data_IF_122022024927
#
_entry.id   IF_122022024927
#
_cell.length_a   1.000
_cell.length_b   1.000
_cell.length_c   1.000
_cell.angle_alpha   90.00
_cell.angle_beta   90.00
_cell.angle_gamma   90.00
#
_symmetry.space_group_name_H-M   'P 1'
#
loop_
_entity.id
_entity.type
_entity.pdbx_description
1 polymer ?
#
# COMPACT_ATOMS: atom_id res chain seq x y z
N UNK A 1 14.22 -10.07 -26.62
CA UNK A 1 14.72 -10.70 -25.09
C UNK A 1 15.34 -9.16 -24.08
N UNK A 2 13.60 -8.81 -23.57
CA UNK A 2 13.59 -8.04 -22.44
C UNK A 2 14.63 -8.36 -21.38
N UNK A 3 15.00 -7.37 -20.35
CA UNK A 3 16.22 -7.20 -19.70
C UNK A 3 15.35 -8.19 -18.38
N UNK A 4 13.93 -8.34 -17.93
CA UNK A 4 13.22 -9.32 -17.43
C UNK A 4 13.21 -10.94 -17.40
N UNK A 5 13.21 -11.07 -19.08
CA UNK A 5 13.49 -12.62 -19.58
C UNK A 5 14.36 -12.97 -19.19
N UNK A 6 15.73 -12.25 -19.46
CA UNK A 6 17.15 -12.16 -19.13
C UNK A 6 17.51 -12.60 -18.11
N UNK A 7 16.94 -11.90 -16.82
CA UNK A 7 17.78 -12.20 -15.59
C UNK A 7 16.75 -13.82 -15.21
N UNK A 8 15.54 -13.88 -15.70
CA UNK A 8 14.54 -15.01 -15.20
C UNK A 8 15.61 -16.32 -16.23
N UNK A 9 15.44 -16.51 -17.78
CA UNK A 9 16.27 -17.61 -17.62
C UNK A 9 18.00 -17.80 -17.13
N UNK A 10 18.78 -16.49 -16.95
CA UNK A 10 19.97 -16.59 -16.41
C UNK A 10 19.61 -17.40 -14.82
N UNK A 11 18.58 -17.17 -14.08
CA UNK A 11 18.50 -17.93 -13.15
C UNK A 11 18.13 -19.15 -13.58
N UNK A 12 17.42 -19.59 -13.96
CA UNK A 12 16.78 -20.65 -14.78
C UNK A 12 18.46 -21.60 -15.13
N UNK A 13 18.99 -21.29 -15.66
CA UNK A 13 20.04 -21.78 -16.28
C UNK A 13 21.10 -22.06 -14.71
N UNK A 14 21.15 -21.65 -13.23
CA UNK A 14 21.65 -21.66 -12.40
C UNK A 14 20.72 -22.88 -11.60
N UNK A 15 19.74 -22.36 -11.37
CA UNK A 15 19.00 -23.00 -10.36
C UNK A 15 17.40 -23.39 -10.87
N UNK A 16 17.32 -24.08 -12.08
CA UNK A 16 16.39 -24.70 -12.58
C UNK A 16 15.11 -24.75 -12.24
N UNK A 17 14.69 -25.22 -10.75
CA UNK A 17 13.76 -25.00 -10.19
C UNK A 17 13.01 -23.62 -9.57
N UNK A 18 14.27 -22.82 -9.20
CA UNK A 18 13.81 -21.54 -8.77
C UNK A 18 13.19 -20.76 -10.10
N UNK A 19 14.14 -21.05 -10.92
CA UNK A 19 14.12 -19.94 -12.48
C UNK A 19 12.53 -20.52 -12.74
N UNK A 20 12.18 -21.62 -12.43
CA UNK A 20 11.00 -22.22 -13.42
C UNK A 20 9.47 -21.55 -12.25
N UNK A 21 9.84 -21.42 -11.17
CA UNK A 21 8.73 -21.12 -10.58
C UNK A 21 8.61 -19.37 -11.08
N UNK A 22 9.88 -18.54 -10.89
CA UNK A 22 10.10 -17.58 -11.21
C UNK A 22 9.42 -17.42 -12.80
N UNK A 23 9.65 -18.10 -13.62
CA UNK A 23 8.73 -17.80 -15.28
C UNK A 23 7.20 -18.20 -14.67
N UNK A 24 7.18 -18.87 -14.37
CA UNK A 24 5.39 -19.19 -13.58
C UNK A 24 4.72 -18.12 -13.55
N UNK A 25 5.55 -17.02 -12.19
CA UNK A 25 4.81 -16.07 -11.97
C UNK A 25 5.04 -14.56 -12.56
N UNK A 26 6.27 -14.96 -13.37
CA UNK A 26 5.68 -13.51 -14.61
C UNK A 26 4.66 -14.15 -15.57
N UNK A 27 4.91 -15.31 -16.02
CA UNK A 27 3.50 -15.62 -16.81
C UNK A 27 2.16 -15.31 -16.42
N UNK A 28 2.35 -15.71 -14.85
CA UNK A 28 0.69 -15.23 -14.20
C UNK A 28 0.89 -13.78 -14.63
N UNK A 29 1.58 -12.96 -14.26
CA UNK A 29 1.52 -11.84 -13.84
C UNK A 29 1.21 -11.24 -15.07
N UNK A 30 1.59 -11.23 -16.52
CA UNK A 30 1.36 -11.23 -18.04
C UNK A 30 -0.09 -11.37 -18.10
N UNK A 31 -0.51 -12.94 -18.21
CA UNK A 31 -1.84 -12.86 -18.03
C UNK A 31 -2.67 -12.48 -17.37
N UNK A 32 -3.03 -12.26 -16.17
CA UNK A 32 -3.91 -11.82 -15.26
C UNK A 32 -3.73 -10.27 -15.24
N UNK A 33 -5.65 -9.47 -14.98
CA UNK A 33 -5.74 -8.39 -14.18
C UNK A 33 -5.38 -8.37 -12.99
N UNK A 34 -4.25 -7.58 -12.34
CA UNK A 34 -3.81 -7.36 -11.41
C UNK A 34 -4.59 -5.96 -10.99
N UNK A 35 -5.55 -6.31 -9.66
CA UNK A 35 -6.28 -5.52 -9.62
C UNK A 35 -6.69 -5.51 -7.42
N UNK A 36 -5.41 -6.14 -7.05
CA UNK A 36 -5.56 -6.14 -5.50
C UNK A 36 -5.04 -4.42 -5.32
N UNK A 37 -5.53 -3.60 -4.51
CA UNK A 37 -5.07 -2.22 -4.04
C UNK A 37 -4.03 -2.06 -3.88
N UNK A 38 -3.21 -2.71 -3.16
CA UNK A 38 -2.04 -2.66 -2.84
C UNK A 38 -0.62 -3.02 -3.19
N UNK A 39 -0.88 -3.76 -4.73
CA UNK A 39 0.04 -4.40 -5.37
C UNK A 39 -0.04 -3.38 -6.59
N UNK A 40 1.50 -3.37 -6.91
CA UNK A 40 1.61 -2.33 -8.50
C UNK A 40 2.97 -3.03 -9.48
N UNK A 41 3.42 -2.99 -10.54
CA UNK A 41 3.93 -3.30 -11.19
C UNK A 41 5.51 -2.30 -11.41
N UNK A 42 6.44 -2.86 -10.79
CA UNK A 42 7.33 -1.91 -10.75
C UNK A 42 8.70 -1.59 -12.01
N UNK A 43 9.35 -0.63 -11.78
CA UNK A 43 10.36 -0.96 -13.27
C UNK A 43 10.93 -1.68 -13.64
N UNK A 44 11.69 -1.96 -14.60
CA UNK A 44 12.59 -2.71 -14.91
C UNK A 44 14.11 -1.91 -14.05
N UNK A 45 14.25 -0.84 -13.94
CA UNK A 45 15.07 -0.01 -13.24
C UNK A 45 15.11 -0.20 -11.75
N UNK A 46 14.05 -0.26 -11.52
CA UNK A 46 13.65 -0.27 -9.51
C UNK A 46 13.73 -2.16 -9.89
N UNK A 47 13.76 -2.81 -10.25
CA UNK A 47 13.75 -3.98 -9.93
C UNK A 47 15.35 -5.11 -9.97
N UNK A 48 16.00 -4.24 -11.42
CA UNK A 48 17.52 -4.54 -11.37
C UNK A 48 18.74 -3.71 -10.55
N UNK A 49 17.98 -2.46 -9.92
CA UNK A 49 18.68 -2.26 -8.53
C UNK A 49 18.70 -3.25 -7.11
N UNK A 50 17.53 -4.19 -7.15
CA UNK A 50 17.52 -4.63 -5.77
C UNK A 50 18.74 -6.17 -6.25
N UNK A 51 19.14 -6.15 -7.58
CA UNK A 51 19.73 -7.32 -8.04
C UNK A 51 21.42 -7.05 -8.05
N UNK A 52 22.02 -5.88 -7.53
CA UNK A 52 23.26 -5.08 -7.54
C UNK A 52 23.89 -5.40 -6.26
N UNK A 53 25.48 -5.42 -6.68
CA UNK A 53 26.26 -5.50 -5.58
C UNK A 53 26.12 -4.55 -3.95
N UNK A 54 25.09 -4.32 -4.14
CA UNK A 54 24.78 -3.46 -2.78
C UNK A 54 24.27 -4.44 -1.10
N UNK A 55 24.16 -5.39 -2.52
CA UNK A 55 23.56 -6.60 -1.30
C UNK A 55 24.50 -7.99 -0.72
N UNK A 56 25.77 -7.26 -0.79
CA UNK A 56 26.51 -7.61 -0.40
C UNK A 56 27.53 -6.72 0.69
N UNK A 57 27.10 -5.83 1.21
CA UNK A 57 27.34 -5.26 1.93
C UNK A 57 26.74 -4.72 3.69
N UNK A 58 27.20 -5.40 4.60
CA UNK A 58 26.81 -4.77 5.88
C UNK A 58 26.69 -3.25 6.34
N UNK A 59 25.65 -2.70 6.66
CA UNK A 59 26.24 -1.20 7.01
C UNK A 59 25.39 -0.86 8.28
N UNK A 60 25.30 -1.44 8.90
CA UNK A 60 24.45 -1.40 10.63
C UNK A 60 25.21 0.28 10.70
N UNK A 61 23.77 1.23 11.36
CA UNK A 61 24.34 2.11 11.97
C UNK A 61 23.42 3.28 10.51
N UNK A 62 23.86 4.62 10.57
CA UNK A 62 23.60 5.11 9.39
C UNK A 62 24.72 6.16 8.77
N UNK A 63 24.40 6.90 7.71
CA UNK A 63 25.60 7.51 6.53
C UNK A 63 26.62 8.17 7.32
N UNK A 64 28.35 8.27 7.02
CA UNK A 64 28.82 8.85 8.07
C UNK A 64 29.40 8.28 9.80
N UNK A 65 28.24 7.19 10.22
CA UNK A 65 28.28 6.50 11.44
C UNK A 65 27.82 5.39 11.04
N UNK A 66 28.91 4.50 10.45
CA UNK A 66 28.64 3.14 10.26
C UNK A 66 29.74 2.25 11.57
N UNK A 67 28.76 1.52 11.82
CA UNK A 67 29.68 0.48 12.72
C UNK A 67 30.48 -0.20 12.02
N UNK A 68 30.86 -0.42 10.89
CA UNK A 68 31.57 -1.43 9.53
C UNK A 68 32.33 -0.94 8.82
N UNK A 69 33.53 -1.00 8.46
CA UNK A 69 34.53 -0.14 7.20
C UNK A 69 33.71 -0.42 5.90
N UNK A 70 34.01 0.23 4.70
CA UNK A 70 33.88 -0.04 3.65
C UNK A 70 32.14 0.47 3.07
N UNK A 71 31.86 1.36 3.93
CA UNK A 71 30.78 2.06 3.93
C UNK A 71 30.13 3.46 2.60
N UNK A 72 31.55 3.87 2.27
CA UNK A 72 31.23 5.33 1.61
C UNK A 72 30.68 5.44 0.78
N UNK A 73 30.34 4.00 -0.73
CA UNK A 73 29.34 4.28 -1.56
C UNK A 73 28.21 4.06 -1.12
N UNK A 74 27.79 3.16 -0.21
CA UNK A 74 26.33 2.51 0.17
C UNK A 74 25.79 3.72 1.16
N UNK A 75 26.54 4.73 1.77
CA UNK A 75 26.36 6.05 2.40
C UNK A 75 25.68 6.68 1.30
N UNK A 76 26.19 6.79 -0.06
CA UNK A 76 26.28 7.54 -1.46
C UNK A 76 24.55 7.41 -1.47
N UNK A 77 24.39 5.82 -1.74
CA UNK A 77 23.42 5.61 -2.21
C UNK A 77 21.84 5.68 -0.42
N UNK A 78 22.84 6.00 0.34
CA UNK A 78 21.59 6.14 1.00
C UNK A 78 20.55 7.55 1.84
N UNK A 79 22.18 7.93 1.54
CA UNK A 79 22.12 9.91 1.19
C UNK A 79 21.15 10.31 -0.01
N UNK A 80 21.30 9.81 -0.99
CA UNK A 80 20.41 9.90 -2.24
C UNK A 80 19.09 9.55 -1.95
N UNK A 81 18.95 8.17 -1.27
CA UNK A 81 17.25 7.97 -1.07
C UNK A 81 16.36 8.63 0.14
N UNK A 82 17.21 9.43 1.14
CA UNK A 82 16.69 10.34 2.16
C UNK A 82 16.37 11.71 1.56
N UNK A 83 17.45 12.24 0.45
CA UNK A 83 17.18 13.27 0.16
C UNK A 83 16.13 13.41 -0.76
N UNK A 84 16.21 12.55 -1.99
CA UNK A 84 14.88 12.47 -2.67
C UNK A 84 13.71 11.86 -1.94
N UNK A 85 13.37 11.69 -0.73
CA UNK A 85 12.41 11.13 -0.08
C UNK A 85 12.16 12.63 0.17
N UNK A 86 12.96 13.34 1.26
CA UNK A 86 12.58 14.55 1.88
C UNK A 86 11.77 15.79 0.57
N UNK A 87 12.79 16.20 -0.05
CA UNK A 87 12.31 16.58 -1.97
C UNK A 87 10.84 15.95 -2.04
N UNK A 88 10.13 14.90 -1.99
CA UNK A 88 9.31 14.20 -2.61
C UNK A 88 8.08 14.50 -1.54
N UNK A 89 8.20 14.63 -0.26
CA UNK A 89 7.44 14.66 0.63
C UNK A 89 7.27 16.18 1.06
N UNK A 90 8.58 16.69 1.61
CA UNK A 90 8.93 17.89 2.25
C UNK A 90 8.89 17.85 3.55
N UNK A 91 9.63 17.08 4.18
CA UNK A 91 9.72 16.26 5.39
C UNK A 91 10.86 16.73 6.22
N UNK A 92 11.04 17.03 7.24
CA UNK A 92 12.35 17.75 8.08
C UNK A 92 13.31 16.71 7.93
N UNK A 93 12.90 15.12 8.54
CA UNK A 93 13.52 14.20 8.64
C UNK A 93 12.69 12.68 7.83
N UNK A 94 14.04 12.01 7.56
CA UNK A 94 13.75 10.11 6.59
C UNK A 94 14.50 9.60 7.06
N UNK A 95 13.75 8.03 7.39
CA UNK A 95 14.62 7.56 7.58
C UNK A 95 14.38 5.88 6.46
N UNK A 96 14.80 5.61 5.96
CA UNK A 96 14.78 4.51 4.29
C UNK A 96 15.01 2.77 4.77
N UNK A 97 15.55 2.95 6.15
CA UNK A 97 16.43 1.65 6.42
C UNK A 97 15.04 0.60 6.84
N UNK A 98 13.46 1.20 7.17
CA UNK A 98 12.56 0.21 7.12
C UNK A 98 12.43 -1.01 6.62
N UNK A 99 12.50 -2.53 6.92
CA UNK A 99 12.10 -3.31 5.82
C UNK A 99 10.64 -3.33 5.02
N UNK A 100 9.71 -3.01 5.84
CA UNK A 100 8.28 -3.31 5.89
C UNK A 100 7.82 -2.14 6.35
N UNK A 101 6.75 -1.72 5.88
CA UNK A 101 5.26 -0.96 6.76
C UNK A 101 5.47 -1.46 8.18
N UNK A 102 4.99 -2.29 8.20
CA UNK A 102 5.11 -3.01 9.64
C UNK A 102 6.70 -2.74 10.43
N UNK A 103 7.48 -2.86 10.00
CA UNK A 103 8.55 -2.57 10.81
C UNK A 103 8.94 -1.03 11.28
N UNK A 104 8.57 -0.11 10.37
CA UNK A 104 8.08 0.96 10.26
C UNK A 104 7.42 2.07 11.22
N UNK A 105 5.98 0.91 11.13
CA UNK A 105 4.91 1.04 12.38
C UNK A 105 5.55 0.71 13.69
N UNK A 106 6.16 -0.43 13.82
CA UNK A 106 6.22 -0.79 14.89
C UNK A 106 7.47 -0.06 15.61
N UNK A 107 8.73 0.74 15.31
CA UNK A 107 9.52 1.62 15.26
C UNK A 107 9.03 2.98 15.46
N UNK A 108 7.87 3.44 15.30
CA UNK A 108 7.11 4.69 15.20
C UNK A 108 6.68 4.48 17.16
N UNK A 109 6.33 3.12 17.50
CA UNK A 109 5.40 2.94 18.28
C UNK A 109 6.48 2.84 19.47
N UNK A 110 7.74 2.49 19.23
CA UNK A 110 8.79 1.99 20.11
C UNK A 110 9.78 3.37 20.71
N UNK A 111 9.15 3.95 19.72
CA UNK A 111 10.01 5.86 19.49
C UNK A 111 9.12 6.58 21.19
N UNK A 112 7.95 6.40 20.55
CA UNK A 112 6.53 7.73 21.21
C UNK A 112 6.31 7.23 22.49
N UNK A 113 5.85 5.98 22.36
CA UNK A 113 4.68 5.70 23.42
C UNK A 113 5.22 4.24 24.14
N UNK A 114 5.06 3.39 25.35
CA UNK A 114 5.44 2.84 26.11
C UNK A 114 4.25 1.41 26.22
N UNK A 115 4.75 0.42 26.11
CA UNK A 115 3.64 -0.72 26.06
C UNK A 115 2.67 -0.47 27.44
N UNK A 116 1.35 -1.03 27.20
CA UNK A 116 0.17 -0.66 27.88
C UNK A 116 0.06 0.86 27.45
N UNK A 117 0.45 2.00 26.87
CA UNK A 117 -0.38 3.06 26.38
C UNK A 117 -1.33 2.98 25.66
N UNK A 118 -2.17 3.98 25.83
CA UNK A 118 -3.68 3.35 25.07
C UNK A 118 -3.50 4.86 23.63
N UNK A 119 -3.74 4.14 22.57
CA UNK A 119 -3.51 4.19 21.18
C UNK A 119 -5.28 4.17 20.39
N UNK A 120 -5.09 5.24 19.55
CA UNK A 120 -6.81 5.20 18.90
C UNK A 120 -5.84 4.70 16.80
N UNK A 121 -6.43 4.06 16.66
CA UNK A 121 -6.85 3.20 15.39
C UNK A 121 -7.87 2.78 14.32
N UNK A 122 -8.13 2.93 13.15
CA UNK A 122 -9.01 2.43 12.27
C UNK A 122 -9.16 1.02 12.83
N UNK A 123 -10.65 0.82 13.00
CA UNK A 123 -11.01 -0.26 13.12
C UNK A 123 -10.55 -1.29 11.78
N UNK A 124 -9.78 -2.50 12.32
CA UNK A 124 -9.62 -3.49 11.25
C UNK A 124 -10.95 -3.91 10.54
N UNK A 125 -12.28 -3.85 10.64
CA UNK A 125 -12.97 -4.22 9.95
C UNK A 125 -13.43 -3.17 8.86
N UNK A 126 -13.39 -2.31 9.47
CA UNK A 126 -13.60 -0.82 8.90
C UNK A 126 -12.85 -0.12 8.14
N UNK A 127 -11.63 -0.85 7.28
CA UNK A 127 -10.43 -0.65 6.66
C UNK A 127 -8.93 -0.29 7.13
N UNK A 128 -9.13 -0.53 8.55
CA UNK A 128 -7.74 -0.28 9.39
C UNK A 128 -6.60 -1.48 8.86
N UNK A 129 -5.34 -1.57 9.63
CA UNK A 129 -4.18 -2.21 9.13
C UNK A 129 -4.10 -3.05 9.99
N UNK A 130 -3.42 -4.12 9.99
CA UNK A 130 -3.25 -5.22 10.98
C UNK A 130 -2.10 -4.17 11.99
N UNK A 131 -1.33 -3.28 11.85
CA UNK A 131 -0.73 -2.99 12.87
C UNK A 131 -1.07 -1.52 13.02
N UNK A 132 -2.38 -1.40 13.12
CA UNK A 132 -3.36 -0.14 13.99
C UNK A 132 -4.10 -1.20 15.08
N UNK A 133 -3.28 -2.11 15.31
CA UNK A 133 -4.19 -2.17 16.59
C UNK A 133 -5.13 -3.80 16.51
N UNK A 134 -4.64 -4.16 15.87
CA UNK A 134 -5.31 -6.19 15.92
C UNK A 134 -4.75 -7.17 16.89
N UNK A 135 -5.83 -7.37 17.46
CA UNK A 135 -5.00 -8.24 18.27
C UNK A 135 -3.95 -9.54 18.45
N UNK A 136 -4.33 -10.39 16.93
CA UNK A 136 -2.72 -10.81 16.80
C UNK A 136 -1.89 -10.16 16.29
N UNK A 137 -1.75 -8.81 16.22
CA UNK A 137 -0.60 -7.82 15.98
C UNK A 137 0.62 -7.63 17.05
N UNK A 138 1.31 -7.48 16.76
CA UNK A 138 2.37 -6.93 17.66
C UNK A 138 1.60 -5.51 18.64
N UNK A 139 1.03 -4.74 17.54
CA UNK A 139 0.58 -3.25 18.00
C UNK A 139 -0.50 -4.09 19.00
N UNK A 140 -1.43 -4.54 18.69
CA UNK A 140 -2.38 -5.07 19.52
C UNK A 140 -2.12 -5.24 20.84
N UNK A 141 -1.14 -6.71 21.12
CA UNK A 141 -0.64 -7.04 21.67
C UNK A 141 0.38 -6.31 23.05
N UNK A 142 0.74 -5.04 22.57
CA UNK A 142 1.90 -4.56 23.70
C UNK A 142 0.86 -3.12 23.96
N UNK A 143 -0.12 -2.64 22.94
CA UNK A 143 -0.57 -1.23 22.93
C UNK A 143 -2.43 -1.47 23.67
N UNK A 144 -2.72 -0.25 24.67
CA UNK A 144 -4.34 -0.30 24.69
C UNK A 144 -4.96 0.28 23.13
N UNK A 145 -5.30 -0.48 22.34
CA UNK A 145 -5.65 0.06 21.27
C UNK A 145 -7.37 0.53 21.46
N UNK A 146 -7.80 1.33 21.24
CA UNK A 146 -9.29 1.90 21.16
C UNK A 146 -9.71 2.15 19.81
N UNK A 147 -10.75 1.34 19.16
CA UNK A 147 -10.53 1.54 17.51
C UNK A 147 -11.52 2.23 17.36
N UNK A 148 -11.70 3.55 15.92
CA UNK A 148 -12.78 4.44 16.10
C UNK A 148 -12.83 3.66 14.65
N UNK A 149 -14.39 3.89 14.19
CA UNK A 149 -14.69 3.57 12.95
C UNK A 149 -15.54 4.53 11.95
N UNK A 150 -15.78 3.81 10.81
CA UNK A 150 -16.43 4.80 9.96
C UNK A 150 -17.88 5.12 10.36
N UNK A 151 -19.02 5.87 9.98
CA UNK A 151 -20.04 5.78 10.40
C UNK A 151 -21.06 5.19 9.02
N UNK A 152 -22.53 4.77 9.18
CA UNK A 152 -23.15 3.77 8.62
C UNK A 152 -23.09 3.90 7.37
N UNK A 153 -22.82 5.44 6.19
CA UNK A 153 -22.47 5.62 5.02
C UNK A 153 -20.93 4.90 4.71
N UNK A 154 -20.07 4.30 5.02
CA UNK A 154 -18.69 4.02 5.00
C UNK A 154 -18.05 5.09 5.14
N UNK A 155 -18.43 6.16 5.75
CA UNK A 155 -16.92 7.10 5.84
C UNK A 155 -16.68 7.55 6.97
N UNK A 156 -15.52 8.52 7.58
CA UNK A 156 -15.23 8.83 8.89
C UNK A 156 -15.65 9.97 9.32
N UNK A 157 -16.33 9.59 10.25
CA UNK A 157 -16.92 10.86 11.24
C UNK A 157 -16.08 11.29 12.38
N UNK A 158 -15.40 12.76 12.10
CA UNK A 158 -14.39 13.79 12.43
C UNK A 158 -15.19 14.03 13.98
N UNK A 159 -16.34 13.64 14.07
CA UNK A 159 -17.04 14.84 15.26
C UNK A 159 -16.98 13.01 16.53
N UNK A 160 -17.88 12.04 15.79
CA UNK A 160 -17.23 10.85 16.85
C UNK A 160 -16.05 10.43 17.26
N UNK A 161 -14.78 10.58 16.30
CA UNK A 161 -13.24 10.32 16.28
C UNK A 161 -13.00 11.11 17.66
N UNK A 162 -13.57 12.76 17.42
CA UNK A 162 -12.83 13.64 18.69
C UNK A 162 -13.64 13.57 19.97
N UNK A 163 -14.87 13.08 19.71
CA UNK A 163 -15.51 12.72 21.38
C UNK A 163 -14.81 11.34 21.89
N UNK A 164 -14.51 10.48 20.78
CA UNK A 164 -14.20 9.17 21.68
C UNK A 164 -12.48 9.17 22.28
N UNK A 165 -11.64 10.28 21.36
CA UNK A 165 -10.36 11.16 21.83
C UNK A 165 -10.25 11.28 23.08
N UNK A 166 -11.50 12.71 23.68
CA UNK A 166 -11.62 13.23 24.60
C UNK A 166 -11.79 12.21 25.39
N UNK A 167 -12.59 11.00 25.55
CA UNK A 167 -13.17 9.96 26.26
C UNK A 167 -11.87 9.08 26.65
N UNK A 168 -11.26 8.50 25.96
CA UNK A 168 -10.27 7.68 26.00
C UNK A 168 -8.46 8.40 26.44
N UNK A 169 -8.55 9.50 25.97
CA UNK A 169 -7.16 10.51 26.40
C UNK A 169 -6.42 9.48 25.71
N UNK A 170 -5.81 9.25 24.54
CA UNK A 170 -4.87 8.17 24.04
C UNK A 170 -3.71 9.03 23.89
N UNK A 171 -2.25 8.48 23.96
CA UNK A 171 -1.16 9.05 23.65
C UNK A 171 -0.74 9.12 21.99
N UNK A 172 -1.49 8.23 21.74
CA UNK A 172 -0.75 8.40 19.99
C UNK A 172 -2.78 8.56 19.16
N UNK A 173 -2.64 8.62 18.31
CA UNK A 173 -3.77 8.52 17.06
C UNK A 173 -3.04 7.81 16.00
N UNK A 174 -3.44 7.06 15.31
CA UNK A 174 -2.97 6.67 14.26
C UNK A 174 -4.06 6.95 13.07
N UNK A 175 -4.15 7.43 12.07
CA UNK A 175 -4.88 7.84 11.08
C UNK A 175 -4.06 7.03 9.74
N UNK A 176 -4.71 6.51 8.90
CA UNK A 176 -4.30 6.16 7.60
C UNK A 176 -5.35 4.69 7.82
N UNK A 177 -5.53 3.96 6.19
CA UNK A 177 -6.12 2.82 6.05
C UNK A 177 -5.88 1.74 5.05
N UNK A 178 -6.04 0.82 4.77
CA UNK A 178 -6.13 0.06 3.77
C UNK A 178 -7.08 -0.50 2.69
N UNK A 179 -8.14 -0.26 2.81
CA UNK A 179 -9.56 -0.27 2.48
C UNK A 179 -10.41 0.79 2.91
N UNK A 180 -10.13 2.33 2.38
CA UNK A 180 -10.64 3.65 3.04
C UNK A 180 -10.94 4.06 1.21
N UNK A 181 -12.10 4.32 0.73
CA UNK A 181 -12.19 4.75 -0.53
C UNK A 181 -12.36 6.26 -0.79
N UNK A 182 -12.09 6.50 0.61
CA UNK A 182 -12.39 8.51 0.83
C UNK A 182 -11.30 9.08 0.79
N UNK A 183 -11.22 10.62 0.77
CA UNK A 183 -10.22 11.38 1.41
C UNK A 183 -10.14 11.33 2.90
N UNK A 184 -9.13 11.32 3.24
CA UNK A 184 -8.69 11.51 5.02
C UNK A 184 -8.19 13.17 5.01
N UNK A 185 -8.67 13.84 5.79
CA UNK A 185 -8.47 14.83 6.33
C UNK A 185 -7.43 14.72 7.44
N UNK A 186 -6.00 14.87 7.16
CA UNK A 186 -4.84 15.42 8.39
C UNK A 186 -4.98 16.32 8.87
N UNK A 187 -5.61 17.21 8.37
CA UNK A 187 -5.66 18.60 9.62
C UNK A 187 -6.88 18.60 10.56
N UNK A 188 -7.81 17.68 10.18
CA UNK A 188 -8.62 17.41 11.11
C UNK A 188 -8.08 16.33 12.71
N UNK A 189 -7.69 15.57 11.94
CA UNK A 189 -6.38 14.63 12.52
C UNK A 189 -5.84 15.14 14.03
N UNK A 190 -4.94 16.44 12.70
CA UNK A 190 -3.89 17.17 13.83
C UNK A 190 -4.76 18.23 14.99
N UNK A 191 -5.97 18.32 14.62
CA UNK A 191 -6.75 19.50 15.39
C UNK A 191 -7.19 18.38 17.07
N UNK A 192 -7.56 17.12 16.80
CA UNK A 192 -8.21 16.28 17.33
C UNK A 192 -6.71 15.75 18.35
N UNK A 193 -6.03 15.50 17.99
CA UNK A 193 -4.81 15.03 18.03
C UNK A 193 -4.35 16.01 19.45
N UNK A 194 -3.77 17.19 19.12
CA UNK A 194 -3.41 18.32 19.75
C UNK A 194 -3.85 18.74 20.97
N UNK A 195 -5.91 18.44 20.30
CA UNK A 195 -6.81 18.74 21.86
C UNK A 195 -6.61 18.15 22.82
N UNK A 196 -6.24 16.60 22.40
CA UNK A 196 -6.22 15.70 24.04
C UNK A 196 -4.76 15.60 24.38
N UNK A 197 -3.93 16.02 23.62
CA UNK A 197 -2.40 15.85 23.73
C UNK A 197 -1.60 14.54 23.29
N UNK A 198 -2.10 14.31 22.49
CA UNK A 198 -1.99 13.37 21.83
C UNK A 198 -0.62 13.11 20.74
N UNK A 199 0.27 12.25 20.34
CA UNK A 199 1.27 12.16 18.84
C UNK A 199 0.10 11.77 17.87
N UNK A 200 -0.01 12.34 16.57
CA UNK A 200 -0.33 12.01 15.48
C UNK A 200 0.59 11.25 14.37
N UNK A 201 0.28 10.11 14.42
CA UNK A 201 0.83 9.37 13.88
C UNK A 201 0.05 8.76 12.39
N UNK A 202 0.44 9.14 11.27
CA UNK A 202 -0.17 8.47 9.84
C UNK A 202 0.65 7.55 9.15
N UNK A 203 -0.24 6.53 8.88
CA UNK A 203 0.50 5.79 7.85
C UNK A 203 -0.34 5.92 6.50
N UNK A 204 0.33 6.23 5.71
CA UNK A 204 -0.04 6.63 4.33
C UNK A 204 0.51 5.81 3.38
N UNK A 205 0.63 4.31 3.53
CA UNK A 205 0.95 3.70 2.90
C UNK A 205 0.16 3.25 1.47
N UNK A 206 -0.91 3.27 1.43
CA UNK A 206 -1.91 2.93 0.57
C UNK A 206 -2.05 4.05 -0.66
N UNK A 207 -2.14 5.46 0.03
CA UNK A 207 -1.89 7.11 -0.74
C UNK A 207 -0.61 7.81 -1.08
N UNK A 208 0.41 6.68 -0.40
CA UNK A 208 1.96 7.72 -0.72
C UNK A 208 1.88 7.94 -2.60
N UNK A 209 1.77 7.09 -3.01
CA UNK A 209 1.81 7.84 -4.39
C UNK A 209 0.71 9.03 -4.83
N UNK A 210 -0.25 8.93 -4.25
CA UNK A 210 -1.62 10.06 -4.43
C UNK A 210 -0.74 11.24 -4.28
N UNK A 211 -0.23 11.69 -2.57
CA UNK A 211 0.48 12.36 -1.93
C UNK A 211 1.16 12.80 -2.45
N UNK A 212 2.49 12.25 -2.91
CA UNK A 212 3.43 12.77 -3.74
C UNK A 212 3.46 13.12 -5.17
N UNK A 213 2.44 12.94 -5.78
CA UNK A 213 1.48 13.35 -6.67
C UNK A 213 0.67 14.71 -6.75
N UNK A 214 -0.03 15.07 -5.35
CA UNK A 214 -0.57 16.20 -4.97
C UNK A 214 -1.76 15.78 -5.14
N UNK A 215 -2.37 14.53 -5.27
CA UNK A 215 -3.52 14.37 -5.13
C UNK A 215 -4.37 13.99 -4.54
N UNK A 216 -3.78 13.91 -3.16
CA UNK A 216 -4.38 13.71 -1.82
C UNK A 216 -3.78 14.42 -0.83
N UNK A 217 -4.74 15.15 0.11
CA UNK A 217 -3.91 15.78 1.23
C UNK A 217 -2.55 15.32 1.89
N UNK A 218 -1.25 15.71 1.40
CA UNK A 218 -0.60 15.22 2.51
C UNK A 218 -0.73 15.68 3.90
N UNK A 219 -0.20 14.29 4.44
CA UNK A 219 -0.21 14.11 6.44
C UNK A 219 1.18 14.99 6.72
N UNK A 220 1.86 15.25 5.86
CA UNK A 220 3.63 15.55 6.89
C UNK A 220 3.67 16.46 7.19
N UNK A 221 2.57 17.50 6.28
CA UNK A 221 2.82 18.97 7.30
C UNK A 221 1.97 19.45 8.71
N UNK A 222 1.28 18.67 9.22
CA UNK A 222 0.51 18.19 10.23
C UNK A 222 0.80 16.85 11.20
N UNK A 223 1.15 15.60 10.77
CA UNK A 223 1.64 14.34 11.34
C UNK A 223 2.79 15.30 12.74
N UNK A 224 3.05 14.53 13.36
CA UNK A 224 3.96 14.14 14.50
C UNK A 224 5.37 13.01 13.51
N UNK A 225 4.71 11.85 13.31
CA UNK A 225 5.42 10.80 12.38
C UNK A 225 4.67 10.25 11.06
N UNK A 226 5.16 10.17 10.20
CA UNK A 226 4.67 9.50 8.66
C UNK A 226 5.37 8.58 8.91
N UNK A 227 4.63 7.06 8.39
CA UNK A 227 5.11 5.98 7.85
C UNK A 227 4.02 5.41 6.26
N UNK A 228 4.98 5.28 5.01
CA UNK A 228 4.34 4.32 4.74
C UNK A 228 5.18 3.16 4.00
N UNK A 229 5.08 2.20 3.08
CA UNK A 229 5.37 1.20 2.14
C UNK A 229 5.91 1.73 1.14
N UNK A 230 6.57 1.35 0.52
CA UNK A 230 7.48 1.77 -1.50
C UNK A 230 6.66 1.16 -2.27
N UNK A 231 6.28 -0.04 -1.76
CA UNK A 231 5.45 -0.95 -3.01
C UNK A 231 4.14 -0.76 -3.45
N UNK A 232 3.60 -0.39 -2.92
CA UNK A 232 1.54 0.30 -4.02
C UNK A 232 1.63 1.54 -4.70
N UNK A 233 0.82 2.18 -4.33
CA UNK A 233 0.81 3.63 -5.35
C UNK A 233 2.24 4.39 -5.48
N UNK A 234 2.82 4.28 -4.73
CA UNK A 234 4.60 4.66 -5.01
C UNK A 234 5.11 3.96 -6.31
N UNK A 235 4.81 2.84 -5.98
CA UNK A 235 5.91 1.84 -7.55
C UNK A 235 6.45 1.47 -7.13
N UNK A 236 7.43 1.50 -6.33
CA UNK A 236 8.91 0.87 -5.55
C UNK A 236 9.42 -0.15 -5.33
N UNK A 237 10.32 -0.45 -4.53
CA UNK A 237 10.56 -2.20 -3.79
C UNK A 237 9.71 -2.27 -2.57
N UNK A 238 9.71 -3.64 -2.50
CA UNK A 238 8.93 -3.98 -0.97
C UNK A 238 10.24 -3.35 -0.17
N UNK A 239 9.04 -2.64 0.60
CA UNK A 239 9.91 -2.12 1.56
C UNK A 239 8.95 -0.56 2.17
N UNK A 240 9.56 -0.44 3.48
CA UNK A 240 9.43 0.98 4.18
C UNK A 240 9.84 2.36 4.43
N UNK A 241 9.35 3.20 5.20
CA UNK A 241 10.03 4.39 5.15
C UNK A 241 9.35 4.96 6.23
N UNK A 242 9.78 5.83 6.99
CA UNK A 242 9.45 6.75 7.90
C UNK A 242 10.07 8.60 7.66
N UNK A 243 9.01 9.33 8.06
CA UNK A 243 9.45 10.51 7.60
C UNK A 243 8.82 11.29 9.19
N UNK A 244 9.33 12.24 9.95
CA UNK A 244 8.76 12.87 11.04
C UNK A 244 9.30 14.18 10.79
N UNK A 245 8.95 15.12 12.03
CA UNK A 245 9.86 16.53 12.30
C UNK A 245 11.01 16.15 12.87
N UNK A 246 12.04 17.20 12.75
CA UNK A 246 13.33 17.24 13.03
C UNK A 246 13.19 16.49 15.09
N UNK A 247 12.67 16.93 15.47
CA UNK A 247 12.48 16.88 17.49
C UNK A 247 12.65 15.15 17.44
N UNK A 248 11.75 14.64 16.67
CA UNK A 248 11.64 12.67 16.82
C UNK A 248 12.75 12.07 16.13
N UNK A 249 13.77 12.78 15.14
CA UNK A 249 14.55 12.35 14.20
C UNK A 249 15.71 10.98 14.89
N UNK A 250 16.17 11.55 16.26
CA UNK A 250 17.01 10.59 16.91
C UNK A 250 16.24 9.56 17.52
N UNK A 251 15.17 9.57 18.24
CA UNK A 251 14.45 8.71 18.99
C UNK A 251 13.85 7.78 17.89
N UNK A 252 13.28 8.01 16.65
CA UNK A 252 12.76 7.16 15.36
C UNK A 252 14.35 6.09 15.04
N UNK A 253 15.38 7.05 14.67
CA UNK A 253 16.62 6.50 14.19
C UNK A 253 17.14 5.26 14.74
N UNK A 254 17.01 5.31 16.53
CA UNK A 254 17.47 5.02 17.49
C UNK A 254 16.37 3.74 17.84
N UNK A 255 14.64 3.93 17.49
CA UNK A 255 13.82 2.85 17.05
C UNK A 255 14.56 1.98 16.30
N UNK A 256 14.56 2.05 15.18
CA UNK A 256 14.96 1.57 13.69
C UNK A 256 16.33 1.03 14.17
N UNK A 257 17.29 1.54 14.52
CA UNK A 257 18.69 0.65 14.39
C UNK A 257 19.17 1.54 15.84
N UNK A 258 19.72 0.16 17.04
CA UNK A 258 19.23 -1.13 16.72
C UNK A 258 18.10 -1.51 17.48
N UNK A 259 17.32 -0.63 17.58
CA UNK A 259 15.78 -0.64 18.57
C UNK A 259 15.06 -2.42 17.78
N UNK A 260 14.83 -2.30 16.44
CA UNK A 260 13.87 -2.89 16.09
C UNK A 260 14.56 -3.96 14.54
N UNK A 261 15.87 -3.33 14.25
CA UNK A 261 16.47 -3.77 13.11
C UNK A 261 17.85 -3.80 13.41
N UNK A 262 18.49 -5.02 13.01
CA UNK A 262 19.96 -4.72 12.46
C UNK A 262 20.54 -3.90 10.66
N UNK A 263 20.94 -4.39 10.04
CA UNK A 263 21.63 -4.08 9.14
C UNK A 263 20.68 -3.96 7.62
N UNK A 264 20.52 -2.94 7.16
CA UNK A 264 19.74 -2.30 6.28
C UNK A 264 19.89 -3.04 5.07
N UNK A 265 18.77 -3.18 4.45
CA UNK A 265 18.85 -3.90 3.00
C UNK A 265 19.82 -2.59 1.93
N UNK A 266 20.75 -2.37 1.77
CA UNK A 266 21.69 -1.56 1.20
C UNK A 266 21.27 -1.91 -0.51
N UNK A 267 20.71 -3.16 -1.11
CA UNK A 267 20.11 -3.20 -2.29
C UNK A 267 18.34 -2.52 -2.64
N UNK A 268 18.05 -2.66 -1.27
CA UNK A 268 16.48 -2.79 -1.72
C UNK A 268 16.84 -0.75 -1.13
N UNK A 269 17.39 -0.05 -0.21
CA UNK A 269 17.69 1.23 -0.49
C UNK A 269 17.81 1.43 -1.85
N UNK A 270 18.74 0.91 -2.76
CA UNK A 270 19.25 1.33 -3.94
C UNK A 270 18.01 1.72 -5.06
N UNK A 271 17.00 0.44 -4.34
CA UNK A 271 15.90 0.27 -5.32
C UNK A 271 14.82 1.82 -4.87
N UNK A 272 15.04 2.16 -3.61
CA UNK A 272 13.99 3.12 -3.49
C UNK A 272 14.34 4.41 -3.56
N UNK A 273 15.75 4.57 -3.94
CA UNK A 273 16.33 5.97 -4.26
C UNK A 273 15.95 5.55 -5.66
N UNK A 274 15.74 4.72 -6.58
CA UNK A 274 15.48 4.51 -7.77
C UNK A 274 14.51 5.03 -8.62
N UNK A 275 13.34 4.57 -7.21
CA UNK A 275 11.66 4.81 -7.18
C UNK A 275 11.41 6.43 -7.18
N UNK A 276 12.30 6.91 -5.80
CA UNK A 276 12.19 8.01 -5.36
C UNK A 276 12.39 9.36 -6.54
N UNK A 277 13.43 8.63 -7.22
CA UNK A 277 14.09 9.70 -8.70
C UNK A 277 12.50 9.35 -9.66
N UNK A 278 11.84 8.47 -9.82
CA UNK A 278 11.28 8.49 -10.60
C UNK A 278 9.96 8.95 -10.54
N UNK A 279 9.56 8.98 -8.90
CA UNK A 279 8.28 9.79 -8.09
C UNK A 279 8.47 10.99 -8.37
N UNK A 280 9.73 11.82 -8.67
CA UNK A 280 10.07 13.22 -8.46
C UNK A 280 9.80 13.30 -10.64
N UNK A 281 9.32 13.01 -11.31
CA UNK A 281 9.10 13.14 -12.75
C UNK A 281 8.04 13.65 -12.88
N UNK A 282 7.43 14.29 -13.91
CA UNK A 282 6.32 14.41 -14.31
C UNK A 282 5.78 13.64 -14.27
N UNK A 283 5.79 12.45 -15.41
CA UNK A 283 5.31 11.21 -15.63
C UNK A 283 4.63 10.74 -14.67
N UNK A 284 5.30 10.75 -13.40
CA UNK A 284 4.60 9.88 -11.90
C UNK A 284 3.38 10.89 -12.16
N UNK A 285 3.24 12.05 -11.43
CA UNK A 285 2.10 12.59 -11.82
C UNK A 285 0.90 12.19 -12.74
N UNK A 286 1.09 12.36 -13.84
CA UNK A 286 0.15 11.91 -15.19
C UNK A 286 0.08 10.17 -14.66
N UNK A 287 1.24 9.48 -14.11
CA UNK A 287 0.80 7.96 -13.87
C UNK A 287 -0.70 8.37 -13.02
N UNK A 288 -0.20 8.73 -11.91
CA UNK A 288 -1.08 8.97 -10.91
C UNK A 288 -2.46 9.58 -11.03
N UNK A 289 -2.54 10.58 -11.69
CA UNK A 289 -3.62 11.02 -12.35
C UNK A 289 -4.57 9.75 -12.95
N UNK A 290 -4.24 9.17 -14.19
CA UNK A 290 -4.68 8.09 -14.69
C UNK A 290 -5.49 6.89 -13.71
N UNK A 291 -4.46 6.62 -12.75
CA UNK A 291 -4.93 5.43 -11.21
C UNK A 291 -6.36 6.25 -11.07
N UNK A 292 -6.47 7.65 -10.71
CA UNK A 292 -7.66 8.17 -10.10
C UNK A 292 -8.61 8.28 -11.15
N UNK A 293 -8.20 8.42 -12.39
CA UNK A 293 -9.30 8.10 -13.50
C UNK A 293 -9.79 7.12 -13.51
N UNK A 294 -9.10 6.04 -13.30
CA UNK A 294 -9.37 4.70 -13.77
C UNK A 294 -10.40 3.98 -12.46
N UNK A 295 -10.09 4.40 -11.32
CA UNK A 295 -10.50 4.06 -10.13
C UNK A 295 -11.67 4.45 -10.34
N UNK A 296 -12.30 6.08 -10.40
CA UNK A 296 -13.57 6.59 -10.93
C UNK A 296 -14.17 5.98 -11.77
N UNK A 297 -13.73 5.83 -13.10
CA UNK A 297 -14.63 4.96 -14.35
C UNK A 297 -14.74 3.41 -13.67
N UNK A 298 -13.84 2.71 -12.89
CA UNK A 298 -14.76 2.06 -12.50
C UNK A 298 -15.65 1.47 -11.79
N UNK A 299 -15.61 2.39 -10.55
CA UNK A 299 -16.51 2.83 -9.74
C UNK A 299 -18.14 3.17 -10.48
N UNK A 300 -17.76 4.11 -10.97
CA UNK A 300 -19.42 4.27 -12.01
C UNK A 300 -19.57 3.08 -12.96
N UNK A 301 -18.91 2.22 -13.33
CA UNK A 301 -19.48 1.34 -14.03
C UNK A 301 -19.70 -0.31 -13.32
N UNK A 302 -19.20 -0.27 -12.24
CA UNK A 302 -19.74 -1.44 -10.90
C UNK A 302 -21.12 -0.89 -10.69
N UNK A 303 -20.92 0.34 -10.14
CA UNK A 303 -22.89 0.87 -10.23
C UNK A 303 -23.78 0.59 -11.67
N UNK A 304 -23.62 0.82 -12.23
CA UNK A 304 -24.42 0.44 -13.17
C UNK A 304 -24.28 -1.15 -13.57
N UNK A 305 -23.40 -1.95 -13.56
CA UNK A 305 -23.27 -2.96 -13.08
C UNK A 305 -24.19 -3.95 -12.20
N UNK A 306 -25.09 -3.06 -11.19
CA UNK A 306 -25.78 -3.35 -10.29
C UNK A 306 -24.90 -3.49 -8.66
N UNK A 307 -23.49 -3.39 -8.77
CA UNK A 307 -23.00 -3.19 -7.49
C UNK A 307 -22.81 -1.76 -6.16
N UNK A 308 -23.14 -2.52 -5.12
CA UNK A 308 -22.86 -1.88 -4.25
C UNK A 308 -22.06 -1.28 -3.60
N UNK A 309 -21.11 0.16 -3.74
CA UNK A 309 -20.01 0.44 -2.86
C UNK A 309 -20.03 0.86 -1.94
N UNK A 310 -19.10 0.44 -0.93
CA UNK A 310 -18.78 1.46 0.47
C UNK A 310 -18.79 2.70 -0.05
N UNK A 311 -19.28 3.68 0.59
CA UNK A 311 -19.42 5.32 0.28
C UNK A 311 -19.46 5.76 -0.38
N UNK A 312 -20.48 4.73 -1.42
CA UNK A 312 -20.92 5.53 -2.92
C UNK A 312 -20.26 5.43 -4.21
N UNK A 313 -18.41 5.18 -3.43
CA UNK A 313 -17.81 5.53 -5.05
C UNK A 313 -16.62 5.25 -4.27
N UNK A 314 -15.50 6.81 -5.02
CA UNK A 314 -14.06 6.76 -4.32
C UNK A 314 -13.38 8.13 -4.79
N UNK A 315 -12.52 8.08 -3.95
CA UNK A 315 -12.08 9.90 -4.37
C UNK A 315 -10.23 9.56 -4.72
N UNK A 316 -9.87 7.85 -4.26
CA UNK A 316 -8.45 7.41 -4.52
C UNK A 316 -8.08 6.06 -5.80
N UNK A 317 -7.26 5.50 -5.26
CA UNK A 317 -7.06 4.32 -6.07
C UNK A 317 -7.44 2.84 -5.76
N UNK A 318 -9.12 3.10 -4.65
CA UNK A 318 -9.42 1.62 -4.87
C UNK A 318 -10.99 1.63 -4.99
N UNK A 319 -11.55 1.09 -4.24
CA UNK A 319 -13.04 0.77 -4.30
C UNK A 319 -13.15 -0.35 -3.34
N UNK A 320 -14.44 -0.25 -2.66
CA UNK A 320 -14.74 -1.63 -1.44
C UNK A 320 -16.23 -1.77 -2.18
N UNK A 321 -16.37 -3.30 -2.47
CA UNK A 321 -17.54 -3.36 -3.20
C UNK A 321 -18.03 -4.43 -2.15
N UNK A 322 -19.11 -4.03 -1.90
CA UNK A 322 -20.24 -4.54 -1.09
C UNK A 322 -21.44 -5.70 -1.45
N UNK A 323 -21.09 -7.06 -1.53
CA UNK A 323 -21.90 -8.18 -2.59
C UNK A 323 -22.77 -8.82 -1.38
N UNK A 324 -23.27 -7.92 -0.31
CA UNK A 324 -24.85 -8.66 -0.02
C UNK A 324 -25.92 -8.38 -0.99
N UNK A 325 -25.93 -7.60 -1.95
CA UNK A 325 -27.02 -7.98 -2.59
C UNK A 325 -27.03 -8.62 -4.14
N UNK A 326 -25.79 -8.91 -4.03
CA UNK A 326 -24.84 -10.15 -5.32
C UNK A 326 -25.32 -11.42 -4.74
N UNK A 327 -25.65 -11.82 -3.51
CA UNK A 327 -25.48 -13.07 -2.80
C UNK A 327 -24.42 -14.29 -3.31
N UNK A 328 -23.69 -13.89 -2.81
CA UNK A 328 -22.25 -14.34 -3.18
C UNK A 328 -21.34 -13.51 -2.18
N UNK A 329 -20.51 -14.66 -1.68
CA UNK A 329 -19.40 -14.32 -0.47
C UNK A 329 -17.88 -13.40 -1.15
N UNK A 330 -17.20 -12.98 -0.56
CA UNK A 330 -16.15 -12.08 -0.88
C UNK A 330 -15.05 -13.25 -1.16
N UNK A 331 -15.24 -13.92 -0.45
CA UNK A 331 -14.26 -15.09 -0.92
C UNK A 331 -14.30 -16.34 -1.96
N UNK A 332 -15.81 -16.31 -2.38
CA UNK A 332 -16.12 -17.37 -3.87
C UNK A 332 -16.25 -16.10 -4.55
N UNK A 333 -16.48 -14.64 -4.53
CA UNK A 333 -15.97 -14.40 -5.65
C UNK A 333 -14.26 -13.71 -6.34
N UNK A 334 -13.65 -13.83 -5.10
CA UNK A 334 -12.47 -13.65 -5.76
C UNK A 334 -11.54 -15.25 -5.64
N UNK A 335 -12.43 -16.12 -5.65
CA UNK A 335 -11.96 -17.59 -5.72
C UNK A 335 -12.55 -17.30 -7.65
N UNK A 336 -13.59 -17.53 -7.69
CA UNK A 336 -14.25 -17.37 -8.94
C UNK A 336 -13.39 -16.40 -10.26
N UNK A 337 -13.12 -15.37 -9.56
CA UNK A 337 -12.22 -14.15 -10.33
C UNK A 337 -11.24 -14.61 -10.64
N UNK A 338 -9.88 -14.98 -9.39
CA UNK A 338 -8.89 -16.09 -9.99
C UNK A 338 -8.70 -17.04 -11.06
N UNK A 339 -9.53 -17.99 -11.22
CA UNK A 339 -9.74 -18.56 -12.15
C UNK A 339 -10.05 -18.30 -13.40
N UNK A 340 -10.58 -17.08 -13.69
CA UNK A 340 -10.75 -16.31 -15.06
C UNK A 340 -9.61 -14.82 -15.36
N UNK A 341 -8.31 -15.36 -14.38
CA UNK A 341 -7.23 -14.40 -14.50
C UNK A 341 -7.51 -12.83 -14.16
N UNK A 342 -8.70 -12.53 -13.42
CA UNK A 342 -8.56 -11.58 -12.51
C UNK A 342 -8.29 -11.49 -11.09
N UNK A 343 -6.99 -10.67 -10.39
CA UNK A 343 -6.93 -11.24 -9.03
C UNK A 343 -7.19 -10.08 -8.34
N UNK A 344 -8.07 -10.13 -7.33
CA UNK A 344 -8.55 -9.48 -6.32
C UNK A 344 -8.46 -9.83 -4.99
N UNK A 345 -8.62 -9.08 -3.84
CA UNK A 345 -9.36 -9.90 -2.24
C UNK A 345 -10.26 -9.99 -1.73
N UNK A 346 -10.86 -10.47 -1.45
CA UNK A 346 -12.02 -10.77 -0.06
C UNK A 346 -11.37 -9.34 0.50
N UNK A 347 -12.59 -8.66 1.15
CA UNK A 347 -12.40 -7.43 2.09
C UNK A 347 -13.67 -7.54 3.19
N UNK A 348 -13.94 -7.66 4.55
CA UNK A 348 -14.67 -7.06 4.90
C UNK A 348 -15.21 -5.61 4.65
N UNK A 349 -16.86 -5.65 4.83
CA UNK A 349 -17.40 -4.55 4.66
C UNK A 349 -18.06 -3.49 6.26
N UNK A 350 -17.70 -2.18 6.14
CA UNK A 350 -18.19 -2.01 7.65
C UNK A 350 -19.25 -3.02 8.21
N UNK A 351 -19.66 -3.02 9.13
CA UNK A 351 -20.61 -4.02 10.17
C UNK A 351 -20.85 -5.39 9.73
N UNK A 352 -19.66 -5.84 8.74
CA UNK A 352 -20.06 -7.19 8.27
C UNK A 352 -20.98 -8.11 8.34
N UNK A 353 -21.79 -8.60 7.80
CA UNK A 353 -22.31 -10.00 8.84
C UNK A 353 -21.71 -11.93 8.66
N UNK A 354 -20.74 -11.38 8.02
CA UNK A 354 -19.81 -12.55 7.61
C UNK A 354 -18.51 -12.85 8.52
N UNK A 355 -18.07 -13.63 8.47
CA UNK A 355 -16.65 -13.90 9.51
C UNK A 355 -15.59 -13.21 8.57
N UNK A 356 -14.33 -12.98 9.13
CA UNK A 356 -13.10 -12.71 8.42
C UNK A 356 -12.56 -13.25 7.38
N UNK A 357 -12.90 -14.35 7.76
CA UNK A 357 -12.49 -15.74 6.76
C UNK A 357 -13.36 -15.98 5.30
N UNK A 358 -14.49 -15.05 5.16
CA UNK A 358 -15.43 -15.47 4.24
C UNK A 358 -15.62 -14.13 3.79
N UNK A 359 -16.10 -13.01 4.48
CA UNK A 359 -15.96 -11.51 4.05
C UNK A 359 -17.32 -11.21 2.93
N UNK A 360 -18.40 -10.37 2.93
CA UNK A 360 -19.25 -9.75 2.23
C UNK A 360 -18.23 -8.78 1.22
N UNK A 361 -17.44 -8.69 0.90
CA UNK A 361 -16.74 -7.68 -0.09
C UNK A 361 -15.36 -8.16 -0.59
N UNK A 362 -15.28 -7.42 -1.78
CA UNK A 362 -13.94 -7.42 -2.53
C UNK A 362 -13.52 -6.15 -2.33
N UNK A 363 -12.33 -6.04 -2.12
CA UNK A 363 -11.22 -4.67 -2.91
C UNK A 363 -10.92 -4.53 -3.63
N UNK A 364 -11.05 -3.91 -4.49
CA UNK A 364 -10.57 -3.44 -6.14
C UNK A 364 -9.40 -2.41 -6.26
N UNK A 365 -8.49 -2.34 -6.73
CA UNK A 365 -7.50 -0.92 -7.12
C UNK A 365 -6.77 -1.07 -8.47
N UNK A 366 -6.73 0.25 -8.74
CA UNK A 366 -6.23 0.48 -10.15
C UNK A 366 -4.79 0.73 -10.35
N UNK A 367 -3.99 0.97 -9.63
CA UNK A 367 -2.51 0.72 -9.97
C UNK A 367 -1.43 -0.14 -10.53
N UNK A 368 -1.99 -1.06 -10.54
CA UNK A 368 -1.05 -2.36 -11.22
C UNK A 368 -1.95 -2.08 -13.04
N UNK A 369 -2.96 -1.83 -12.96
CA UNK A 369 -3.47 -2.00 -14.56
C UNK A 369 -3.50 -0.55 -15.06
N UNK A 370 -3.52 -0.12 -14.31
CA UNK A 370 -2.92 1.53 -15.22
C UNK A 370 -1.09 1.43 -15.03
N UNK A 371 -0.21 0.92 -14.37
CA UNK A 371 0.87 0.98 -14.95
C UNK A 371 0.62 -0.12 -16.18
N UNK A 372 0.46 -1.25 -16.23
CA UNK A 372 0.22 -2.08 -17.83
C UNK A 372 -0.11 -1.08 -19.14
N UNK A 373 -0.96 0.48 -18.63
CA UNK A 373 -1.50 0.52 -19.78
C UNK A 373 -2.92 0.99 -20.04
N UNK A 374 -3.88 -0.01 -18.95
CA UNK A 374 -5.37 -0.08 -19.25
C UNK A 374 -5.91 1.52 -19.17
N UNK A 375 -7.04 1.88 -19.67
CA UNK A 375 -7.81 3.84 -19.38
C UNK A 375 -9.07 3.62 -19.05
N UNK A 376 -9.96 4.21 -19.13
CA UNK A 376 -11.46 4.33 -18.54
C UNK A 376 -12.18 3.40 -18.95
N UNK A 377 -12.13 2.79 -20.57
CA UNK A 377 -13.02 2.51 -21.24
C UNK A 377 -13.15 1.06 -20.89
N UNK A 378 -11.41 0.52 -20.75
CA UNK A 378 -11.00 -1.04 -20.38
C UNK A 378 -11.79 -0.78 -18.82
N UNK A 379 -11.84 -0.38 -17.87
CA UNK A 379 -12.34 -0.15 -16.50
C UNK A 379 -14.45 -0.44 -17.02
N UNK A 380 -14.40 0.11 -17.56
CA UNK A 380 -16.20 -0.40 -18.56
C UNK A 380 -16.21 -1.89 -18.25
N UNK A 381 -15.31 -2.32 -19.27
CA UNK A 381 -14.99 -3.98 -19.61
C UNK A 381 -14.93 -4.93 -18.21
N UNK A 382 -13.95 -4.08 -17.66
CA UNK A 382 -13.28 -5.32 -16.59
C UNK A 382 -15.21 -5.52 -15.63
N UNK A 383 -15.25 -4.23 -15.15
CA UNK A 383 -16.74 -4.31 -14.32
C UNK A 383 -17.50 -5.33 -15.03
N UNK A 384 -17.70 -5.43 -16.45
CA UNK A 384 -18.86 -6.37 -16.94
C UNK A 384 -18.28 -8.08 -16.74
N UNK A 385 -17.03 -7.64 -16.94
CA UNK A 385 -16.45 -9.31 -16.36
C UNK A 385 -16.47 -9.84 -15.14
N UNK A 386 -16.01 -8.90 -13.97
CA UNK A 386 -16.45 -9.46 -12.26
C UNK A 386 -18.35 -9.57 -12.37
N UNK A 387 -19.26 -8.40 -12.84
CA UNK A 387 -20.18 -9.09 -13.04
C UNK A 387 -20.70 -10.33 -13.90
N UNK A 388 -20.10 -11.00 -14.39
CA UNK A 388 -20.45 -12.16 -15.75
C UNK A 388 -19.90 -12.95 -15.15
N UNK A 389 -18.54 -13.01 -14.14
CA UNK A 389 -17.77 -14.02 -13.12
C UNK A 389 -19.22 -14.22 -12.04
N UNK A 390 -19.73 -13.70 -11.29
CA UNK A 390 -20.77 -13.71 -10.42
C UNK A 390 -22.09 -14.17 -11.07
N UNK A 391 -22.55 -13.96 -12.38
CA UNK A 391 -24.21 -14.04 -13.01
C UNK A 391 -24.09 -15.27 -14.02
N UNK A 392 -22.72 -15.82 -14.97
CA UNK A 392 -22.85 -16.83 -15.82
C UNK A 392 -21.43 -17.62 -15.74
N UNK A 393 -20.81 -17.56 -14.30
CA UNK A 393 -19.53 -18.32 -14.52
C UNK A 393 -19.06 -19.86 -15.04
N UNK A 394 -20.16 -20.66 -14.60
CA UNK A 394 -20.64 -22.14 -14.83
C UNK A 394 -20.66 -22.40 -16.81
N UNK A 395 -21.10 -21.36 -17.18
CA UNK A 395 -21.27 -21.30 -18.87
C UNK A 395 -20.24 -20.14 -19.48
N UNK A 396 -19.74 -19.37 -18.81
CA UNK A 396 -19.14 -18.17 -19.49
C UNK A 396 -17.40 -18.03 -18.89
N UNK A 397 -17.07 -18.90 -18.44
CA UNK A 397 -15.78 -18.59 -17.71
C UNK A 397 -14.97 -18.71 -18.90
N UNK A 398 -14.97 -19.68 -19.73
CA UNK A 398 -13.89 -19.34 -20.38
C UNK A 398 -14.08 -18.29 -22.03
N UNK A 399 -15.30 -17.56 -22.39
CA UNK A 399 -15.46 -16.73 -22.77
C UNK A 399 -15.28 -14.94 -21.73
N UNK A 400 -14.91 -15.07 -20.51
CA UNK A 400 -14.34 -14.07 -19.65
C UNK A 400 -12.77 -14.60 -19.29
N UNK A 401 -12.01 -15.60 -19.79
CA UNK A 401 -10.99 -15.83 -19.65
C UNK A 401 -10.15 -15.10 -21.24
N UNK A 402 -11.24 -15.48 -22.23
CA UNK A 402 -10.72 -14.87 -23.23
C UNK A 402 -10.68 -13.51 -23.54
N UNK A 403 -11.27 -12.76 -23.16
CA UNK A 403 -11.89 -11.54 -23.33
C UNK A 403 -10.80 -10.83 -22.13
N UNK A 404 -10.13 -11.45 -21.06
CA UNK A 404 -9.02 -10.91 -19.93
C UNK A 404 -7.96 -11.29 -20.72
N UNK A 405 -7.53 -12.38 -21.23
CA UNK A 405 -6.44 -12.52 -22.08
C UNK A 405 -6.19 -11.32 -23.50
N UNK A 406 -7.43 -11.46 -24.00
CA UNK A 406 -7.27 -10.09 -25.15
C UNK A 406 -7.24 -8.87 -24.38
N UNK A 407 -7.47 -8.03 -23.27
CA UNK A 407 -6.96 -7.51 -22.79
C UNK A 407 -5.74 -7.14 -22.45
N UNK A 408 -4.84 -7.68 -21.59
CA UNK A 408 -3.72 -8.62 -21.53
C UNK A 408 -2.86 -8.57 -22.67
N UNK A 409 -3.01 -9.16 -23.60
CA UNK A 409 -2.16 -8.82 -24.83
C UNK A 409 -2.41 -7.63 -25.44
N UNK A 410 -3.39 -6.46 -25.17
CA UNK A 410 -3.36 -5.36 -25.85
C UNK A 410 -2.28 -4.10 -25.07
N UNK A 411 -2.42 -4.90 -23.85
CA UNK A 411 -1.00 -3.96 -22.96
C UNK A 411 0.01 -5.05 -22.09
N UNK A 412 0.91 -5.38 -23.10
CA UNK A 412 1.65 -6.74 -22.52
C UNK A 412 2.71 -5.89 -21.24
N UNK A 413 3.15 -6.76 -20.53
CA UNK A 413 4.24 -6.58 -19.62
C UNK A 413 5.31 -6.58 -20.20
N UNK A 414 6.18 -5.37 -19.59
CA UNK A 414 7.82 -6.23 -19.96
C UNK A 414 7.85 -6.54 -20.81
N UNK A 415 7.59 -6.31 -22.18
CA UNK A 415 7.69 -6.39 -23.46
C UNK A 415 8.82 -5.28 -24.38
#
# INVERSE_FOLDING_TARGET
MNMVEQVTDYVKNYDEEVGKAIELELGRQRRNLELIASENIISPAVMMAMATVPANKYAEGYPGKRYYGGCENVDIIENLAIERLKELFGCDHACVQPHSGANANNAVYQALIKPGDTVMGLNLAHGGHLTHGSPVNLSGILYNFVPYNVNDDGVLDYDAIRKLARECKPKMIVAGASAYPREIRFDIFADIAKEVGAYLFVDMAHIAGLVAAGLHQSPVPYADVVTTTTHKTLRGPRGGMIMCKEEYAKAINKAIFPGTQGGPLMHIIAAKAVCFGEALKPEFKTYQEQVVKNAKALAEAMVEEGFNLVSGGTDNHLILVDLQNMNITGKELQNRLDEVYITVNKNAVPNDPASPFVTSGVRIGTPAVTTRGLKEEDMKTIAKLIKMTITDFDTKADEIRAEVTKICDKYPLYE
#
